data_IF_594085092014
#
_entry.id   IF_594085092014
#
_cell.length_a   1.000
_cell.length_b   1.000
_cell.length_c   1.000
_cell.angle_alpha   90.00
_cell.angle_beta   90.00
_cell.angle_gamma   90.00
#
_symmetry.space_group_name_H-M   'P 1'
#
loop_
_entity.id
_entity.type
_entity.pdbx_description
1 polymer ?
#
# COMPACT_ATOMS: atom_id res chain seq x y z
N UNK A 1 -6.86 13.12 -26.15
CA UNK A 1 -6.10 13.33 -24.47
C UNK A 1 -6.24 11.77 -23.79
N UNK A 2 -5.96 11.20 -23.44
CA UNK A 2 -6.65 10.09 -22.35
C UNK A 2 -7.29 11.14 -21.32
N UNK A 3 -8.49 10.48 -20.93
CA UNK A 3 -9.32 11.10 -19.66
C UNK A 3 -8.63 10.95 -18.37
N UNK A 4 -7.31 10.44 -18.21
CA UNK A 4 -6.21 10.76 -17.35
C UNK A 4 -5.64 11.73 -16.57
N UNK A 5 -5.73 12.71 -17.54
CA UNK A 5 -4.90 13.87 -17.19
C UNK A 5 -5.59 15.02 -16.88
N UNK A 6 -5.08 15.76 -16.08
CA UNK A 6 -5.82 17.03 -15.28
C UNK A 6 -5.04 18.45 -15.84
N UNK A 7 -5.11 19.53 -16.27
CA UNK A 7 -4.57 20.47 -16.18
C UNK A 7 -4.85 21.48 -14.97
N UNK A 8 -3.88 21.82 -14.56
CA UNK A 8 -3.81 22.73 -13.45
C UNK A 8 -2.67 23.82 -13.78
N UNK A 9 -3.14 24.72 -14.09
CA UNK A 9 -1.85 26.25 -14.35
C UNK A 9 -0.78 25.97 -15.17
N UNK A 10 -1.30 25.03 -16.04
CA UNK A 10 -0.17 24.37 -17.39
C UNK A 10 0.69 23.40 -16.43
N UNK A 11 0.52 22.65 -15.64
CA UNK A 11 0.51 21.47 -15.30
C UNK A 11 -0.11 20.08 -15.40
N UNK A 12 0.40 19.05 -15.68
CA UNK A 12 -0.83 17.77 -16.01
C UNK A 12 -0.29 17.38 -14.73
N UNK A 13 -1.67 16.93 -14.27
CA UNK A 13 -1.74 15.67 -13.41
C UNK A 13 -2.36 14.60 -13.88
N UNK A 14 -1.22 13.25 -13.79
CA UNK A 14 -2.11 11.89 -14.28
C UNK A 14 -2.73 11.17 -13.36
N UNK A 15 -4.02 10.86 -13.70
CA UNK A 15 -4.52 10.32 -12.63
C UNK A 15 -4.15 8.59 -13.24
N UNK A 16 -4.01 7.74 -12.64
CA UNK A 16 -3.17 6.35 -12.96
C UNK A 16 -4.02 5.37 -12.31
N UNK A 17 -4.47 4.42 -13.07
CA UNK A 17 -4.93 3.48 -12.43
C UNK A 17 -4.01 2.72 -12.17
N UNK A 18 -4.67 1.47 -10.84
CA UNK A 18 -3.58 0.61 -10.15
C UNK A 18 -4.24 -0.98 -9.92
N UNK A 19 -5.93 -1.13 -10.11
CA UNK A 19 -6.04 -2.03 -9.90
C UNK A 19 -6.90 -2.29 -8.58
N UNK A 20 -6.36 -3.23 -8.25
CA UNK A 20 -6.79 -3.78 -6.61
C UNK A 20 -5.72 -3.53 -5.58
N UNK A 21 -5.65 -2.93 -4.87
CA UNK A 21 -4.67 -2.40 -3.62
C UNK A 21 -5.80 -2.63 -2.12
N UNK A 22 -5.81 -1.91 -1.52
CA UNK A 22 -6.42 -2.22 0.07
C UNK A 22 -8.18 -2.00 -0.53
N UNK A 23 -8.36 -1.90 -1.66
CA UNK A 23 -9.74 -2.57 -2.29
C UNK A 23 -9.99 -2.44 -3.70
N UNK A 24 -10.48 -2.68 -4.72
CA UNK A 24 -10.84 -2.93 -6.20
C UNK A 24 -10.94 -1.62 -6.71
N UNK A 25 -10.50 -1.10 -8.45
CA UNK A 25 -10.34 -0.03 -8.88
C UNK A 25 -9.81 1.11 -7.74
N UNK A 26 -8.67 0.80 -7.70
CA UNK A 26 -8.26 1.74 -6.76
C UNK A 26 -7.30 2.58 -7.88
N UNK A 27 -7.22 4.06 -7.56
CA UNK A 27 -5.84 4.74 -8.99
C UNK A 27 -5.54 5.84 -7.47
N UNK A 28 -3.72 6.00 -8.25
CA UNK A 28 -2.98 7.32 -7.59
C UNK A 28 -2.86 8.20 -8.62
N UNK A 29 -2.50 9.62 -8.31
CA UNK A 29 -2.27 10.65 -8.72
C UNK A 29 -0.86 10.89 -8.89
N UNK A 30 -0.48 11.35 -10.16
CA UNK A 30 0.86 12.17 -10.38
C UNK A 30 1.14 13.01 -10.87
N UNK A 31 2.46 13.69 -10.48
CA UNK A 31 2.33 15.06 -10.29
C UNK A 31 3.83 15.16 -11.13
N UNK A 32 4.30 14.96 -12.19
CA UNK A 32 5.08 14.65 -12.80
C UNK A 32 6.03 16.24 -12.54
N UNK A 33 5.71 17.31 -12.44
CA UNK A 33 6.92 18.40 -12.81
C UNK A 33 7.33 18.68 -11.05
N UNK A 34 6.88 18.11 -10.03
CA UNK A 34 7.55 18.26 -8.99
C UNK A 34 7.69 16.38 -8.54
N UNK A 35 7.64 15.91 -9.56
CA UNK A 35 7.88 14.50 -9.07
C UNK A 35 7.24 13.76 -7.60
N UNK A 36 5.80 13.87 -8.08
CA UNK A 36 4.97 13.54 -6.29
C UNK A 36 4.05 12.65 -6.88
N UNK A 37 3.75 11.59 -6.07
CA UNK A 37 2.68 10.72 -6.64
C UNK A 37 1.55 11.03 -5.11
N UNK A 38 0.73 10.92 -5.00
CA UNK A 38 -0.53 11.09 -4.16
C UNK A 38 -1.27 9.28 -4.44
N UNK A 39 -0.54 8.60 -3.90
CA UNK A 39 -1.02 6.93 -3.02
C UNK A 39 -2.11 6.39 -2.69
N UNK A 40 -2.63 7.47 -1.90
CA UNK A 40 -3.62 7.11 -1.11
C UNK A 40 -3.61 5.89 -0.57
N UNK A 41 -4.36 4.84 -0.41
CA UNK A 41 -4.48 3.55 0.72
C UNK A 41 -3.50 2.95 -0.49
N UNK A 42 -2.48 2.87 -1.51
CA UNK A 42 -1.66 1.98 -2.24
C UNK A 42 -0.61 1.97 -1.61
N UNK A 43 -0.41 2.59 -0.75
CA UNK A 43 0.77 2.74 0.33
C UNK A 43 0.73 3.14 1.40
N UNK A 44 1.28 2.21 2.25
CA UNK A 44 1.26 2.64 3.53
C UNK A 44 2.48 3.30 4.45
N UNK A 45 2.57 4.12 5.17
CA UNK A 45 4.18 4.80 5.68
C UNK A 45 4.15 4.73 7.10
N UNK A 46 4.26 3.77 7.69
CA UNK A 46 4.39 3.36 9.46
C UNK A 46 2.93 3.04 9.59
N UNK A 47 2.23 1.91 9.00
CA UNK A 47 0.91 1.95 9.63
C UNK A 47 0.61 0.28 8.86
N UNK A 48 0.24 -0.42 10.06
CA UNK A 48 -0.68 -2.12 9.39
C UNK A 48 -1.79 -1.84 8.28
N UNK A 49 -1.13 -2.38 7.13
CA UNK A 49 -2.03 -2.55 6.05
C UNK A 49 -3.41 -2.40 6.22
N UNK A 50 -4.48 -2.23 5.66
CA UNK A 50 -5.42 -3.42 5.57
C UNK A 50 -5.55 -4.33 4.13
N UNK A 51 -6.37 -5.58 4.80
CA UNK A 51 -5.62 -6.74 4.13
C UNK A 51 -7.14 -7.70 4.29
N UNK A 52 -7.98 -7.17 4.60
CA UNK A 52 -9.48 -8.24 4.74
C UNK A 52 -10.08 -8.68 3.88
N UNK A 53 -9.98 -7.04 2.40
CA UNK A 53 -10.32 -7.76 1.60
C UNK A 53 -9.56 -8.16 0.08
N UNK A 54 -8.79 -8.96 0.50
CA UNK A 54 -7.49 -9.29 -0.26
C UNK A 54 -7.34 -11.01 0.06
N UNK A 55 -6.66 -11.61 -1.12
CA UNK A 55 -6.30 -12.89 -1.03
C UNK A 55 -5.34 -12.76 -1.54
N UNK A 56 -4.44 -14.20 -1.67
CA UNK A 56 -3.03 -14.18 -2.62
C UNK A 56 -2.99 -14.00 -3.81
N UNK A 57 -3.66 -14.07 -4.54
CA UNK A 57 -4.00 -13.10 -5.86
C UNK A 57 -4.20 -11.59 -5.97
N UNK A 58 -5.03 -11.09 -4.83
CA UNK A 58 -5.20 -10.00 -4.98
C UNK A 58 -4.34 -9.21 -4.41
N UNK A 59 -3.19 -9.47 -3.51
CA UNK A 59 -1.78 -9.24 -3.08
C UNK A 59 -0.86 -9.01 -3.62
N UNK A 60 -1.21 -10.07 -4.96
CA UNK A 60 0.07 -9.97 -6.12
C UNK A 60 -0.62 -8.58 -6.92
N UNK A 61 -1.70 -8.41 -7.42
CA UNK A 61 -2.09 -7.62 -7.96
C UNK A 61 -1.49 -6.14 -7.07
N UNK A 62 -1.75 -5.93 -5.96
CA UNK A 62 -0.93 -4.98 -5.25
C UNK A 62 0.25 -5.05 -5.26
N UNK A 63 1.32 -6.00 -5.00
CA UNK A 63 2.35 -5.59 -5.12
C UNK A 63 2.66 -5.03 -6.86
N UNK A 64 2.54 -5.04 -7.75
CA UNK A 64 1.88 -5.19 -9.53
C UNK A 64 1.79 -3.47 -9.20
N UNK A 65 0.82 -3.04 -8.59
CA UNK A 65 0.26 -1.84 -8.55
C UNK A 65 1.38 -0.69 -7.43
N UNK A 66 2.16 -1.48 -7.29
CA UNK A 66 3.39 -0.97 -6.81
C UNK A 66 4.73 -0.91 -7.16
N UNK A 67 4.82 -1.47 -7.65
CA UNK A 67 5.63 -2.01 -9.00
C UNK A 67 5.47 -0.49 -9.82
N UNK A 68 4.06 -0.39 -10.64
CA UNK A 68 3.26 0.67 -11.77
C UNK A 68 4.16 2.04 -10.86
N UNK A 69 3.87 2.41 -9.75
CA UNK A 69 4.05 3.50 -8.74
C UNK A 69 5.10 3.73 -8.76
N UNK A 70 6.30 3.00 -8.22
CA UNK A 70 7.63 3.07 -8.87
C UNK A 70 8.24 3.16 -10.15
N UNK A 71 7.57 3.03 -11.22
CA UNK A 71 7.98 3.28 -12.28
C UNK A 71 7.66 4.93 -12.56
N UNK A 72 6.91 5.20 -12.19
CA UNK A 72 6.98 6.94 -11.86
C UNK A 72 8.22 7.54 -11.87
N UNK A 73 8.79 6.87 -11.10
CA UNK A 73 10.31 7.31 -10.34
C UNK A 73 9.79 9.09 -9.58
N UNK A 74 9.16 8.81 -8.68
CA UNK A 74 8.76 9.55 -6.99
C UNK A 74 9.37 10.32 -6.32
N UNK A 75 9.69 11.51 -6.42
CA UNK A 75 10.67 11.90 -5.34
C UNK A 75 9.90 11.74 -3.90
N UNK A 76 8.83 12.05 -3.96
CA UNK A 76 7.83 12.31 -2.91
C UNK A 76 6.55 11.28 -2.57
N UNK A 77 6.32 10.40 -2.19
CA UNK A 77 4.86 9.88 -2.06
C UNK A 77 3.92 9.60 -1.13
N UNK A 78 2.77 10.16 -1.45
CA UNK A 78 1.84 10.60 -0.34
C UNK A 78 1.00 9.46 0.07
N UNK A 79 1.25 8.74 1.13
CA UNK A 79 0.55 8.01 1.67
C UNK A 79 -1.02 7.96 1.96
N UNK A 80 -1.86 7.18 1.68
CA UNK A 80 -3.65 7.54 2.54
C UNK A 80 -3.47 7.46 4.24
N UNK A 81 -2.45 6.31 4.80
CA UNK A 81 -2.19 6.39 6.54
C UNK A 81 -0.84 6.60 6.54
N UNK A 82 -0.32 7.43 7.69
CA UNK A 82 1.07 7.67 7.85
C UNK A 82 0.75 8.17 9.29
N UNK A 83 1.98 7.00 9.28
CA UNK A 83 2.75 7.97 11.26
C UNK A 83 3.48 9.22 11.29
N UNK A 84 2.43 10.35 11.84
CA UNK A 84 3.00 11.41 11.32
C UNK A 84 4.23 12.39 11.51
N UNK A 85 5.18 11.72 12.15
CA UNK A 85 6.76 11.91 12.22
C UNK A 85 7.32 11.41 11.02
N UNK A 86 6.83 10.68 10.57
CA UNK A 86 7.40 10.35 9.15
C UNK A 86 7.75 10.91 8.06
N UNK A 87 8.44 11.28 7.08
CA UNK A 87 8.59 11.54 6.09
C UNK A 87 8.15 10.78 4.30
N UNK A 88 7.69 11.94 3.33
CA UNK A 88 7.52 10.65 2.52
C UNK A 88 8.19 10.55 1.09
N UNK A 89 8.64 9.62 2.23
CA UNK A 89 10.15 9.09 1.27
C UNK A 89 9.83 8.09 0.21
N UNK A 90 10.00 7.77 -0.97
CA UNK A 90 9.67 6.71 -2.16
C UNK A 90 10.31 5.53 -1.42
N UNK A 91 10.68 5.45 -0.19
CA UNK A 91 11.31 4.12 0.37
C UNK A 91 10.02 3.53 1.12
N UNK A 92 8.97 3.97 0.97
CA UNK A 92 7.60 3.44 1.60
C UNK A 92 6.88 2.69 0.63
N UNK A 93 7.48 2.94 -0.47
CA UNK A 93 6.91 1.70 -1.52
C UNK A 93 7.58 0.28 -1.71
N UNK A 94 9.07 0.17 -1.29
CA UNK A 94 9.19 -0.72 -1.02
C UNK A 94 9.10 -1.50 0.26
N UNK A 95 8.67 -0.74 1.24
CA UNK A 95 8.32 -0.73 2.70
C UNK A 95 7.01 -1.55 2.75
N UNK A 96 6.15 -0.83 2.08
CA UNK A 96 4.41 -1.54 1.77
C UNK A 96 5.00 -2.80 1.07
N UNK A 97 5.82 -3.45 0.09
CA UNK A 97 5.55 -3.84 -0.97
C UNK A 97 6.50 -5.24 0.57
N UNK A 98 7.26 -5.04 0.76
CA UNK A 98 7.88 -6.05 2.05
C UNK A 98 6.77 -6.99 3.13
N UNK A 99 5.49 -5.64 3.36
CA UNK A 99 4.56 -5.81 4.37
C UNK A 99 4.17 -7.10 3.80
N UNK A 100 3.54 -6.90 2.40
CA UNK A 100 2.59 -7.61 1.84
C UNK A 100 3.48 -9.27 1.29
N UNK A 101 4.72 -9.22 1.02
CA UNK A 101 5.18 -10.30 1.12
C UNK A 101 5.71 -11.17 2.41
N UNK A 102 5.95 -10.71 3.26
CA UNK A 102 5.78 -10.93 5.18
C UNK A 102 4.03 -11.62 4.99
N UNK A 103 2.84 -10.83 4.53
CA UNK A 103 2.00 -11.25 5.28
C UNK A 103 1.40 -12.73 4.90
N UNK A 104 2.07 -12.21 3.14
CA UNK A 104 1.71 -13.94 2.46
C UNK A 104 2.60 -15.01 2.88
N UNK A 105 3.78 -14.37 3.22
CA UNK A 105 4.56 -15.85 3.95
C UNK A 105 3.46 -16.42 5.06
N UNK A 106 3.68 -15.26 6.00
CA UNK A 106 3.18 -15.58 7.44
C UNK A 106 1.69 -16.45 6.98
N UNK A 107 0.82 -15.98 6.40
CA UNK A 107 -0.80 -16.66 6.18
C UNK A 107 -0.39 -18.22 5.39
N UNK A 108 1.00 -18.35 4.93
CA UNK A 108 0.80 -19.77 5.01
C UNK A 108 1.25 -20.15 5.92
N UNK A 109 1.80 -19.67 6.50
CA UNK A 109 2.97 -21.08 7.64
C UNK A 109 2.23 -20.70 9.24
N UNK A 110 1.08 -20.02 9.13
CA UNK A 110 0.10 -20.31 9.91
C UNK A 110 -0.85 -20.90 10.42
N UNK A 111 -1.58 -21.20 11.56
CA UNK A 111 -2.73 -21.71 11.59
C UNK A 111 -4.04 -21.08 11.60
N UNK A 112 -3.59 -20.38 13.01
CA UNK A 112 -5.19 -19.32 12.99
C UNK A 112 -4.72 -17.83 13.37
N UNK A 113 -5.83 -17.02 13.20
CA UNK A 113 -5.32 -15.26 13.34
C UNK A 113 -4.42 -15.13 14.37
N UNK A 114 -4.59 -15.28 15.84
CA UNK A 114 -3.64 -15.06 16.87
C UNK A 114 -2.23 -15.41 16.11
N UNK A 115 -2.15 -16.41 15.72
CA UNK A 115 -0.30 -16.83 15.46
C UNK A 115 0.19 -15.69 13.98
N UNK A 116 -0.64 -15.50 13.53
CA UNK A 116 -0.76 -14.50 12.61
C UNK A 116 -0.40 -13.28 12.66
N UNK A 117 -1.06 -12.59 13.48
CA UNK A 117 -1.43 -11.41 14.23
C UNK A 117 -0.16 -11.32 14.85
N UNK A 118 0.80 -12.06 15.89
CA UNK A 118 1.75 -12.44 16.69
C UNK A 118 2.81 -12.39 16.29
N UNK A 119 2.94 -12.53 15.00
CA UNK A 119 4.24 -12.43 14.26
C UNK A 119 4.12 -11.51 13.20
N UNK A 120 3.32 -11.12 12.76
CA UNK A 120 3.01 -9.98 12.34
C UNK A 120 3.97 -8.95 12.99
N UNK A 121 3.91 -8.64 14.21
CA UNK A 121 3.64 -7.79 15.45
C UNK A 121 5.29 -7.90 15.42
N UNK A 122 6.01 -9.34 15.54
CA UNK A 122 7.34 -9.27 15.82
C UNK A 122 8.14 -8.71 14.69
N UNK A 123 7.64 -8.70 13.14
CA UNK A 123 8.41 -8.25 12.07
C UNK A 123 8.20 -6.34 11.68
N UNK A 124 7.23 -6.39 12.23
CA UNK A 124 6.46 -4.72 12.38
C UNK A 124 6.27 -4.53 13.66
N UNK A 125 7.07 -4.00 14.75
CA UNK A 125 6.78 -3.85 16.11
C UNK A 125 6.26 -2.45 15.95
N UNK A 126 6.41 -1.42 15.56
CA UNK A 126 6.46 -0.08 15.35
C UNK A 126 5.64 0.68 14.48
N UNK A 127 5.02 -0.03 13.48
CA UNK A 127 3.42 0.34 13.02
C UNK A 127 2.48 0.35 13.84
N UNK A 128 2.21 1.67 13.36
CA UNK A 128 0.14 1.97 14.37
C UNK A 128 -0.69 0.77 13.49
N UNK A 129 -1.95 1.14 14.50
CA UNK A 129 -3.20 0.51 13.84
C UNK A 129 -3.30 -1.08 13.79
N UNK A 130 -3.12 -1.45 14.87
CA UNK A 130 -2.78 -2.98 15.30
C UNK A 130 -4.58 -3.73 15.23
N UNK A 131 -5.28 -2.71 15.29
CA UNK A 131 -6.82 -3.48 15.18
C UNK A 131 -6.89 -3.93 13.47
N UNK A 132 -6.39 -2.50 12.44
CA UNK A 132 -6.36 -3.34 10.79
C UNK A 132 -5.10 -4.52 10.54
N UNK A 133 -4.99 -4.73 11.21
CA UNK A 133 -3.36 -6.18 11.67
C UNK A 133 -4.56 -7.14 11.80
N UNK A 134 -5.45 -7.05 13.22
CA UNK A 134 -6.07 -8.09 13.71
C UNK A 134 -6.87 -8.43 12.97
N UNK A 135 -7.76 -7.33 12.03
CA UNK A 135 -8.66 -7.43 11.41
C UNK A 135 -8.78 -8.35 9.78
N UNK A 136 -7.34 -8.02 9.51
CA UNK A 136 -6.16 -8.72 8.17
C UNK A 136 -6.14 -10.00 8.68
N UNK A 137 -6.03 -10.72 9.83
CA UNK A 137 -5.22 -12.07 10.06
C UNK A 137 -6.82 -12.62 10.68
N UNK A 138 -8.17 -11.87 10.80
CA UNK A 138 -8.71 -12.32 10.84
C UNK A 138 -9.43 -13.51 9.57
N UNK A 139 -9.48 -12.50 8.63
CA UNK A 139 -10.16 -12.69 7.41
C UNK A 139 -8.97 -13.89 6.66
N UNK A 140 -7.97 -13.64 6.90
CA UNK A 140 -6.97 -14.73 6.39
C UNK A 140 -7.15 -15.95 6.95
N UNK A 141 -7.60 -15.91 8.10
CA UNK A 141 -7.65 -17.66 8.92
C UNK A 141 -8.89 -17.76 9.26
N UNK A 142 -10.09 -17.35 8.76
CA UNK A 142 -11.38 -17.74 8.88
C UNK A 142 -11.80 -18.61 7.94
#
# INVERSE_FOLDING_TARGET
MPGNLIDLEGHDLAVVPLGHTDTDNTTCLHVPSIGLVVAGDAVYNGVHLWLPESNPQKRREWITALDRIESLHPRAVIAGHKRPENDDSPKTIEETRQYIRDFDRLASATTTPRELYDKMLELHPDRLSRGALWSSARAAKS
#
